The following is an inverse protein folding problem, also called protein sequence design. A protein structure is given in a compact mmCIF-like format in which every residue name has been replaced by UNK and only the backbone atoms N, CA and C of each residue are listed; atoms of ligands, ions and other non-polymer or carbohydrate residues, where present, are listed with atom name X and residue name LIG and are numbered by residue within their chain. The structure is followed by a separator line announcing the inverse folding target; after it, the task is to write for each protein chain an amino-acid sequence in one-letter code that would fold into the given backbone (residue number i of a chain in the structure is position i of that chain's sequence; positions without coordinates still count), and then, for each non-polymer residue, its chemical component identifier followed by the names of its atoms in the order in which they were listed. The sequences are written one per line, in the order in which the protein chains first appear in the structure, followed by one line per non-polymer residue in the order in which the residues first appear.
data_IF_054614122690
#
_entry.id   IF_054614122690
#
_cell.length_a   1.000
_cell.length_b   1.000
_cell.length_c   1.000
_cell.angle_alpha   90.00
_cell.angle_beta   90.00
_cell.angle_gamma   90.00
#
_symmetry.space_group_name_H-M   'P 1'
#
loop_
_entity.id
_entity.type
_entity.pdbx_description
1 polymer ?
#
# COMPACT_ATOMS: atom_id res chain seq x y z
N UNK A 1 50.32 26.81 -53.32
CA UNK A 1 51.58 26.13 -52.53
C UNK A 1 51.76 27.28 -51.41
N UNK A 2 51.92 26.40 -50.35
CA UNK A 2 51.48 25.18 -50.13
C UNK A 2 50.67 25.34 -48.84
N UNK A 3 49.53 23.99 -48.30
CA UNK A 3 48.78 23.12 -49.14
C UNK A 3 48.46 22.10 -48.12
N UNK A 4 47.09 21.33 -48.39
CA UNK A 4 46.79 20.41 -47.80
C UNK A 4 45.62 20.25 -46.98
N UNK A 5 44.06 20.02 -47.61
CA UNK A 5 43.51 19.03 -47.11
C UNK A 5 43.15 18.30 -45.49
N UNK A 6 41.90 17.28 -45.40
CA UNK A 6 42.08 16.53 -44.29
C UNK A 6 40.55 15.90 -44.14
N UNK A 7 39.83 15.89 -44.65
CA UNK A 7 38.65 14.55 -44.91
C UNK A 7 39.38 13.23 -44.42
N UNK A 8 38.82 12.46 -43.02
CA UNK A 8 39.10 11.40 -43.00
C UNK A 8 37.55 10.42 -44.22
N UNK A 9 37.84 9.40 -44.33
CA UNK A 9 37.01 8.72 -45.04
C UNK A 9 36.58 7.59 -44.23
N UNK A 10 35.81 6.84 -44.00
CA UNK A 10 34.97 5.78 -42.94
C UNK A 10 35.69 4.60 -43.78
N UNK A 11 36.29 3.66 -42.83
CA UNK A 11 37.00 2.71 -43.67
C UNK A 11 35.39 1.08 -43.32
N UNK A 12 35.74 0.57 -43.99
CA UNK A 12 34.39 -0.43 -43.57
C UNK A 12 34.44 -1.49 -42.48
N UNK A 13 33.75 -2.21 -41.79
CA UNK A 13 33.42 -3.35 -41.32
C UNK A 13 32.70 -3.89 -41.20
N UNK A 14 32.07 -4.73 -41.93
CA UNK A 14 30.19 -5.76 -42.38
C UNK A 14 30.28 -6.38 -40.97
N UNK A 15 29.63 -6.42 -40.45
CA UNK A 15 29.09 -7.97 -39.79
C UNK A 15 27.87 -8.06 -39.22
N UNK A 16 27.03 -9.36 -40.27
CA UNK A 16 25.55 -9.55 -40.79
C UNK A 16 24.45 -9.52 -39.62
N UNK A 17 23.30 -8.85 -39.53
CA UNK A 17 22.33 -9.73 -38.90
C UNK A 17 21.62 -11.32 -39.16
N UNK A 18 21.22 -11.92 -38.14
CA UNK A 18 20.89 -12.83 -37.89
C UNK A 18 19.25 -12.55 -37.01
N UNK A 19 18.06 -13.27 -37.82
CA UNK A 19 17.20 -13.07 -37.65
C UNK A 19 16.34 -14.94 -37.93
N UNK A 20 15.61 -15.38 -37.02
CA UNK A 20 14.59 -15.89 -37.10
C UNK A 20 15.00 -17.89 -37.36
N UNK A 21 14.66 -18.61 -36.31
CA UNK A 21 13.57 -19.95 -36.24
C UNK A 21 13.80 -20.64 -36.71
N UNK A 22 14.26 -21.75 -36.44
CA UNK A 22 13.72 -22.94 -36.81
C UNK A 22 12.74 -23.77 -35.71
N UNK A 23 11.63 -24.24 -36.11
CA UNK A 23 11.22 -25.42 -34.67
C UNK A 23 10.71 -26.80 -35.33
N UNK A 24 11.65 -27.87 -34.66
CA UNK A 24 10.38 -28.75 -34.21
C UNK A 24 10.55 -30.12 -33.99
N UNK A 25 9.76 -30.48 -33.10
CA UNK A 25 9.49 -31.85 -32.76
C UNK A 25 10.12 -32.78 -31.91
N UNK A 26 9.34 -32.76 -30.63
CA UNK A 26 8.40 -34.82 -30.22
C UNK A 26 9.51 -35.36 -29.68
N UNK A 27 9.17 -35.92 -28.17
CA UNK A 27 9.26 -37.12 -27.32
C UNK A 27 8.30 -37.40 -26.04
N UNK A 28 6.94 -37.76 -27.14
CA UNK A 28 6.42 -38.22 -26.49
C UNK A 28 6.37 -39.32 -25.34
N UNK A 29 5.94 -39.68 -23.84
CA UNK A 29 5.86 -41.09 -23.42
C UNK A 29 4.99 -40.49 -21.88
N UNK A 30 4.00 -41.35 -21.90
CA UNK A 30 3.34 -41.82 -20.69
C UNK A 30 3.73 -42.58 -19.81
N UNK A 31 3.22 -42.46 -18.54
CA UNK A 31 2.34 -43.95 -17.75
C UNK A 31 2.03 -43.55 -16.27
N UNK A 32 0.58 -43.93 -16.12
CA UNK A 32 0.31 -43.60 -14.88
C UNK A 32 -0.03 -44.79 -14.65
N UNK A 33 0.11 -45.21 -12.75
CA UNK A 33 -0.10 -46.19 -12.30
C UNK A 33 -0.29 -45.64 -10.66
N UNK A 34 -1.86 -45.95 -10.70
CA UNK A 34 -2.61 -46.15 -9.53
C UNK A 34 -2.53 -47.55 -9.22
N UNK A 35 -2.06 -48.49 -8.07
CA UNK A 35 -2.88 -49.30 -7.88
C UNK A 35 -2.51 -49.57 -6.19
N UNK A 36 -3.89 -49.38 -5.63
CA UNK A 36 -4.49 -50.04 -4.68
C UNK A 36 -4.02 -51.35 -3.79
N UNK A 37 -4.06 -51.48 -2.25
CA UNK A 37 -5.09 -51.69 -1.66
C UNK A 37 -5.01 -51.58 -0.29
N UNK A 38 -6.11 -51.50 0.19
CA UNK A 38 -6.82 -51.81 1.50
C UNK A 38 -6.31 -52.45 2.59
N UNK A 39 -6.73 -52.00 3.68
CA UNK A 39 -7.33 -52.25 4.81
C UNK A 39 -7.25 -53.65 5.48
N UNK A 40 -6.58 -54.12 6.97
CA UNK A 40 -7.06 -54.57 7.89
C UNK A 40 -7.32 -53.98 9.15
N UNK A 41 -8.47 -53.79 9.79
CA UNK A 41 -8.54 -53.39 11.20
C UNK A 41 -9.03 -55.10 11.80
N UNK A 42 -8.71 -55.10 13.32
CA UNK A 42 -9.39 -54.09 14.06
C UNK A 42 -8.80 -54.89 15.37
N UNK A 43 -8.40 -54.05 16.60
CA UNK A 43 -8.52 -54.32 18.54
C UNK A 43 -8.65 -53.21 18.70
N UNK A 44 -10.20 -53.12 19.33
CA UNK A 44 -10.40 -52.15 21.01
C UNK A 44 -9.94 -52.39 21.91
N UNK A 45 -9.19 -50.96 22.45
CA UNK A 45 -8.83 -50.49 24.25
C UNK A 45 -9.46 -49.13 24.21
N UNK A 46 -10.57 -49.64 25.05
CA UNK A 46 -11.40 -48.57 25.62
C UNK A 46 -11.01 -48.01 26.97
N UNK A 47 -10.09 -46.74 27.12
CA UNK A 47 -9.85 -46.25 28.46
C UNK A 47 -10.13 -44.64 28.10
N UNK A 48 -11.44 -44.33 28.84
CA UNK A 48 -11.64 -43.09 28.85
C UNK A 48 -11.13 -42.03 29.63
N UNK A 49 -10.47 -41.04 29.36
CA UNK A 49 -9.99 -39.96 30.29
C UNK A 49 -10.88 -38.31 29.22
N UNK A 50 -11.36 -37.88 30.31
CA UNK A 50 -12.02 -36.72 29.96
C UNK A 50 -11.20 -35.63 29.76
N UNK A 51 -10.99 -34.76 28.77
CA UNK A 51 -10.40 -33.60 28.85
C UNK A 51 -11.26 -32.34 29.14
N UNK A 52 -10.90 -31.43 29.88
CA UNK A 52 -12.29 -30.80 30.59
C UNK A 52 -12.32 -29.89 29.43
N UNK A 53 -13.91 -29.92 29.10
CA UNK A 53 -14.36 -28.61 28.27
C UNK A 53 -14.06 -27.10 28.95
N UNK A 54 -13.77 -26.43 28.16
CA UNK A 54 -13.31 -25.17 28.90
C UNK A 54 -13.89 -24.10 28.21
N UNK A 55 -14.93 -24.70 27.46
CA UNK A 55 -15.85 -23.46 25.93
C UNK A 55 -17.61 -23.64 26.07
N UNK A 56 -17.94 -23.67 27.11
CA UNK A 56 -19.47 -24.10 26.99
C UNK A 56 -19.30 -23.15 28.39
N UNK A 57 -19.92 -22.05 28.50
CA UNK A 57 -20.37 -21.00 29.39
C UNK A 57 -20.65 -19.71 28.88
N UNK A 58 -22.40 -20.12 28.25
CA UNK A 58 -23.07 -18.72 27.75
C UNK A 58 -22.81 -17.69 28.64
N UNK A 59 -22.97 -15.97 28.67
CA UNK A 59 -23.21 -14.90 29.79
C UNK A 59 -24.55 -15.15 29.88
N UNK A 60 -25.29 -15.12 30.59
CA UNK A 60 -26.40 -14.58 30.73
C UNK A 60 -27.27 -12.86 30.46
N UNK A 61 -28.00 -12.82 29.47
CA UNK A 61 -28.26 -11.54 29.04
C UNK A 61 -28.80 -10.57 30.10
N UNK A 62 -28.46 -10.58 30.88
CA UNK A 62 -29.24 -9.54 32.24
C UNK A 62 -29.33 -8.14 32.20
N UNK A 63 -29.28 -7.84 30.35
CA UNK A 63 -29.23 -6.11 30.28
C UNK A 63 -30.61 -5.65 29.73
N UNK A 64 -31.68 -6.27 29.06
CA UNK A 64 -32.55 -6.32 28.74
C UNK A 64 -33.92 -6.66 28.94
N UNK A 65 -33.56 -5.92 30.31
CA UNK A 65 -35.74 -5.06 31.08
C UNK A 65 -35.51 -4.30 31.83
N UNK A 66 -35.73 -2.62 31.70
CA UNK A 66 -36.53 -2.08 32.21
C UNK A 66 -37.37 -0.60 30.95
N UNK A 67 -38.62 -0.44 31.39
CA UNK A 67 -39.47 0.81 30.91
C UNK A 67 -39.94 0.77 29.58
N UNK A 68 -41.20 -0.43 29.38
CA UNK A 68 -42.53 -0.41 28.82
C UNK A 68 -42.98 1.31 29.62
N UNK A 69 -43.83 1.90 29.13
CA UNK A 69 -45.15 2.99 29.27
C UNK A 69 -45.49 4.09 29.77
N UNK A 70 -44.87 4.86 28.75
CA UNK A 70 -46.24 6.27 28.91
C UNK A 70 -46.32 6.72 26.93
N UNK A 71 -47.50 7.50 26.75
CA UNK A 71 -48.16 7.75 25.58
C UNK A 71 -48.36 9.33 25.62
N UNK A 72 -47.84 9.73 23.98
CA UNK A 72 -48.08 10.80 23.31
C UNK A 72 -48.08 11.92 22.89
N UNK A 73 -46.93 12.62 22.08
CA UNK A 73 -47.23 13.69 21.91
C UNK A 73 -46.18 13.73 20.35
N UNK A 74 -47.02 13.78 18.76
CA UNK A 74 -45.94 14.31 17.73
C UNK A 74 -45.33 15.76 17.83
N UNK A 75 -44.65 15.73 17.66
CA UNK A 75 -44.35 16.69 16.48
C UNK A 75 -43.46 16.27 15.52
N UNK A 76 -43.43 16.37 14.20
CA UNK A 76 -42.63 16.21 13.11
C UNK A 76 -41.43 15.77 13.15
N UNK A 77 -41.06 14.65 12.53
CA UNK A 77 -39.84 13.67 12.19
C UNK A 77 -39.71 14.58 11.13
N UNK A 78 -38.56 15.74 11.54
CA UNK A 78 -37.60 16.27 10.27
C UNK A 78 -36.87 15.51 9.68
N UNK A 79 -37.33 15.33 8.52
CA UNK A 79 -36.27 14.33 7.48
C UNK A 79 -34.99 14.31 8.25
N UNK A 80 -34.54 12.88 8.62
CA UNK A 80 -33.35 12.53 9.03
C UNK A 80 -32.50 12.03 7.28
N UNK A 81 -31.75 13.14 7.07
CA UNK A 81 -31.14 13.42 5.38
C UNK A 81 -29.85 12.18 5.49
N UNK A 82 -30.81 10.66 5.43
CA UNK A 82 -29.38 9.92 4.53
C UNK A 82 -28.50 9.43 5.77
N UNK A 83 -28.88 8.55 6.87
CA UNK A 83 -27.70 8.53 8.05
C UNK A 83 -26.56 7.25 6.44
N UNK A 84 -25.23 8.35 6.60
CA UNK A 84 -24.27 7.52 5.40
C UNK A 84 -23.76 6.37 6.10
N UNK A 85 -23.76 5.48 5.71
CA UNK A 85 -23.76 3.97 5.93
C UNK A 85 -22.31 3.56 6.53
N UNK A 86 -21.74 4.06 7.92
CA UNK A 86 -20.42 3.50 8.30
C UNK A 86 -19.77 2.46 8.10
N UNK A 87 -19.30 1.76 7.50
CA UNK A 87 -18.56 0.04 7.52
C UNK A 87 -17.68 -0.19 7.95
N UNK A 88 -17.01 0.54 8.11
CA UNK A 88 -15.86 -0.03 8.91
C UNK A 88 -15.06 1.44 9.48
N UNK A 89 -14.18 1.50 10.36
CA UNK A 89 -13.78 2.74 11.25
C UNK A 89 -12.45 2.09 12.22
N UNK A 90 -11.81 3.01 12.62
CA UNK A 90 -10.23 2.60 13.21
C UNK A 90 -9.20 3.77 13.12
N UNK A 91 -8.04 3.14 14.14
CA UNK A 91 -7.09 3.81 13.70
C UNK A 91 -6.21 3.25 13.01
N UNK A 92 -5.08 3.89 12.17
CA UNK A 92 -3.98 3.09 11.20
C UNK A 92 -3.00 2.44 12.02
N UNK A 93 -3.31 2.20 13.84
CA UNK A 93 -2.47 1.42 14.68
C UNK A 93 -3.07 -0.07 14.75
N UNK A 94 -4.45 -0.38 14.41
CA UNK A 94 -5.30 -1.50 14.46
C UNK A 94 -5.68 -2.16 13.37
N UNK A 95 -6.34 -1.07 12.16
CA UNK A 95 -6.72 -0.84 10.80
C UNK A 95 -5.61 -0.25 9.88
N UNK A 96 -5.03 -0.72 9.56
CA UNK A 96 -3.58 -0.20 8.45
C UNK A 96 -4.38 0.18 7.27
N UNK A 97 -3.76 1.64 6.81
CA UNK A 97 -4.28 2.07 5.43
C UNK A 97 -4.37 1.36 4.69
N UNK A 98 -3.72 0.10 4.58
CA UNK A 98 -3.80 -0.34 3.12
C UNK A 98 -4.60 -1.69 3.59
N UNK A 99 -5.28 -2.42 4.43
CA UNK A 99 -6.10 -2.63 4.59
C UNK A 99 -7.52 -2.29 4.23
N UNK A 100 -7.63 -1.42 4.94
CA UNK A 100 -8.79 -0.58 4.56
C UNK A 100 -9.17 -0.16 3.09
N UNK A 101 -7.80 0.43 2.57
CA UNK A 101 -8.15 0.36 0.81
C UNK A 101 -8.40 -1.35 0.10
N UNK A 102 -7.77 -2.51 0.82
CA UNK A 102 -8.05 -3.91 0.54
C UNK A 102 -9.25 -3.99 0.83
N UNK A 103 -10.01 -3.66 1.50
CA UNK A 103 -11.65 -4.17 2.00
C UNK A 103 -12.42 -3.43 1.05
N UNK A 104 -12.12 -2.16 0.54
CA UNK A 104 -12.50 -1.71 -0.25
C UNK A 104 -12.53 -2.27 -2.02
N UNK A 105 -11.67 -2.61 -2.37
CA UNK A 105 -11.47 -3.48 -3.95
C UNK A 105 -12.13 -5.24 -3.54
N UNK A 106 -11.81 -5.74 -2.34
CA UNK A 106 -12.33 -7.09 -2.20
C UNK A 106 -13.77 -6.98 -2.31
N UNK A 107 -14.66 -5.95 -1.25
CA UNK A 107 -15.59 -5.58 -1.40
C UNK A 107 -16.80 -4.95 -1.90
N UNK A 108 -15.57 -4.67 -3.10
CA UNK A 108 -16.27 -3.79 -4.37
C UNK A 108 -16.97 -2.47 -3.74
N UNK A 109 -16.29 -1.95 -2.75
CA UNK A 109 -17.09 -0.40 -2.14
C UNK A 109 -17.34 0.55 -3.23
N UNK A 110 -19.07 1.21 -2.82
CA UNK A 110 -18.79 2.61 -3.30
C UNK A 110 -19.29 3.64 -2.33
N UNK A 111 -18.39 4.41 -2.62
CA UNK A 111 -18.50 5.82 -0.83
C UNK A 111 -16.99 6.34 -1.04
N UNK A 112 -16.68 6.52 0.54
CA UNK A 112 -15.95 7.45 0.96
C UNK A 112 -15.02 6.96 1.72
N UNK A 113 -14.05 6.79 1.78
CA UNK A 113 -12.56 6.20 2.91
C UNK A 113 -12.21 8.23 3.46
N UNK A 114 -12.85 8.44 4.64
CA UNK A 114 -12.39 9.98 5.45
C UNK A 114 -11.24 9.47 6.25
N UNK A 115 -10.20 10.17 6.04
CA UNK A 115 -8.86 10.30 6.72
C UNK A 115 -8.74 11.47 8.22
N UNK A 116 -8.69 11.39 9.37
CA UNK A 116 -8.38 12.21 10.51
C UNK A 116 -7.25 12.35 11.01
N UNK A 117 -6.47 13.02 10.87
CA UNK A 117 -4.96 13.07 10.91
C UNK A 117 -4.82 14.81 11.94
N UNK A 118 -3.72 15.12 11.78
CA UNK A 118 -3.37 16.53 12.74
C UNK A 118 -4.00 17.55 11.77
N UNK A 119 -4.38 17.37 10.17
CA UNK A 119 -4.82 18.71 9.42
C UNK A 119 -6.02 18.04 8.97
N UNK A 120 -6.57 19.15 8.12
CA UNK A 120 -7.76 19.09 7.49
C UNK A 120 -7.99 17.71 6.90
N UNK A 121 -9.28 17.16 6.96
CA UNK A 121 -9.36 15.76 6.56
C UNK A 121 -9.01 15.16 5.35
N UNK A 122 -8.67 14.15 5.04
CA UNK A 122 -8.66 13.62 3.35
C UNK A 122 -9.87 12.57 3.20
N UNK A 123 -10.46 12.78 2.10
CA UNK A 123 -11.24 11.37 1.82
C UNK A 123 -10.92 11.50 0.58
N UNK A 124 -11.09 9.97 0.47
CA UNK A 124 -10.68 9.44 -1.00
C UNK A 124 -12.22 8.09 -1.51
N UNK A 125 -12.44 8.98 -2.73
CA UNK A 125 -13.36 8.42 -3.28
C UNK A 125 -13.04 7.17 -4.01
N UNK A 126 -14.38 6.54 -3.53
CA UNK A 126 -14.15 4.53 -4.30
C UNK A 126 -15.51 4.53 -5.10
N UNK A 127 -15.26 3.87 -5.95
CA UNK A 127 -16.60 3.48 -6.73
C UNK A 127 -16.14 1.61 -7.08
N UNK A 128 -17.44 0.89 -7.05
CA UNK A 128 -17.33 -0.46 -7.53
C UNK A 128 -15.72 -1.14 -6.70
N UNK A 129 -15.43 -0.69 -5.88
CA UNK A 129 -13.87 -1.46 -5.63
C UNK A 129 -12.54 -0.42 -5.73
N UNK A 130 -12.96 0.36 -6.96
CA UNK A 130 -11.66 1.35 -7.59
C UNK A 130 -11.74 2.62 -6.98
N UNK A 131 -10.77 3.15 -6.76
CA UNK A 131 -10.42 4.90 -6.47
C UNK A 131 -10.86 5.81 -7.52
N UNK A 132 -11.44 6.39 -7.10
CA UNK A 132 -11.41 7.73 -8.30
C UNK A 132 -11.00 8.82 -7.94
N UNK A 133 -10.31 9.20 -6.86
CA UNK A 133 -9.67 10.24 -6.65
C UNK A 133 -9.31 10.44 -4.87
N UNK A 134 -8.45 11.00 -4.46
CA UNK A 134 -8.61 11.73 -3.17
C UNK A 134 -8.32 13.21 -2.75
N UNK A 135 -9.41 13.96 -2.32
CA UNK A 135 -9.58 15.27 -2.11
C UNK A 135 -9.34 15.73 -0.24
N UNK A 136 -9.52 17.32 -0.39
CA UNK A 136 -9.68 17.87 1.09
C UNK A 136 -10.37 18.71 0.90
N UNK A 137 -10.92 19.67 2.03
CA UNK A 137 -11.69 20.77 2.34
C UNK A 137 -10.59 22.06 2.21
N UNK A 138 -9.24 21.75 2.55
CA UNK A 138 -8.51 22.52 2.49
C UNK A 138 -7.14 22.90 1.14
N UNK A 139 -8.02 23.63 0.26
CA UNK A 139 -7.26 23.43 -1.12
C UNK A 139 -5.61 24.23 -1.20
N UNK A 140 -5.40 24.79 -0.05
CA UNK A 140 -3.76 24.77 0.17
C UNK A 140 -3.03 23.77 0.72
N UNK A 141 -3.72 22.72 1.19
CA UNK A 141 -3.39 21.35 1.41
C UNK A 141 -3.43 20.81 0.04
N UNK A 142 -4.28 20.94 -0.36
CA UNK A 142 -4.46 20.13 -1.76
C UNK A 142 -3.08 20.37 -2.76
N UNK A 143 -3.40 21.92 -3.44
CA UNK A 143 -2.90 22.17 -4.30
C UNK A 143 -2.00 23.50 -3.69
N UNK A 144 -0.20 23.16 -2.70
CA UNK A 144 0.31 24.63 -1.99
C UNK A 144 1.01 24.69 -3.18
N UNK A 145 1.19 24.43 -4.63
CA UNK A 145 2.26 24.89 -5.56
C UNK A 145 0.64 25.55 -6.55
N UNK A 146 1.72 25.82 -7.51
CA UNK A 146 0.88 26.86 -8.46
C UNK A 146 1.19 25.87 -9.79
N UNK A 147 0.23 25.37 -10.45
CA UNK A 147 0.46 24.19 -11.66
C UNK A 147 0.89 25.16 -12.68
N UNK A 148 1.45 25.05 -13.62
CA UNK A 148 1.92 25.91 -14.99
C UNK A 148 0.64 25.74 -15.33
N UNK A 149 -0.79 24.97 -15.33
CA UNK A 149 -1.81 24.60 -16.17
C UNK A 149 -2.20 26.05 -16.00
N UNK A 150 -2.49 26.77 -14.38
CA UNK A 150 -3.53 27.90 -14.01
C UNK A 150 -2.32 29.17 -14.29
N UNK A 151 -1.57 28.88 -15.04
CA UNK A 151 -0.30 30.63 -15.54
C UNK A 151 -1.13 31.89 -15.95
N UNK A 152 -1.85 31.27 -17.09
CA UNK A 152 -2.72 31.42 -17.72
C UNK A 152 -4.31 32.00 -17.43
N UNK A 153 -4.85 31.57 -16.13
CA UNK A 153 -6.28 31.25 -15.70
C UNK A 153 -6.38 32.21 -14.99
N UNK A 154 -7.48 33.34 -15.03
CA UNK A 154 -7.83 34.78 -14.31
C UNK A 154 -7.98 34.20 -12.51
N UNK A 155 -7.08 34.81 -11.97
CA UNK A 155 -6.83 34.32 -10.45
C UNK A 155 -8.22 34.45 -9.27
N UNK A 156 -9.12 35.16 -9.83
CA UNK A 156 -10.82 35.58 -9.59
C UNK A 156 -11.35 34.22 -10.04
N UNK A 157 -11.30 34.00 -11.03
CA UNK A 157 -11.77 32.22 -11.25
C UNK A 157 -11.18 31.30 -10.58
N UNK A 158 -9.72 31.17 -10.21
CA UNK A 158 -9.03 30.68 -9.39
C UNK A 158 -9.76 30.44 -7.91
N UNK A 159 -9.22 31.76 -7.75
CA UNK A 159 -9.94 31.74 -5.80
C UNK A 159 -11.20 31.25 -5.61
N UNK A 160 -12.08 31.65 -6.80
CA UNK A 160 -13.75 31.22 -6.45
C UNK A 160 -13.46 29.42 -6.93
N UNK A 161 -13.38 29.04 -7.69
CA UNK A 161 -13.11 27.80 -7.40
C UNK A 161 -12.16 27.16 -6.10
N UNK A 162 -11.72 27.72 -5.72
CA UNK A 162 -10.31 27.05 -4.25
C UNK A 162 -11.60 27.23 -3.29
N UNK A 163 -12.66 28.17 -3.26
CA UNK A 163 -13.30 28.39 -1.82
C UNK A 163 -14.43 27.32 -2.46
N UNK A 164 -15.03 27.23 -3.17
CA UNK A 164 -15.99 26.04 -3.71
C UNK A 164 -15.14 24.57 -3.53
N UNK A 165 -14.37 24.38 -3.51
CA UNK A 165 -13.77 23.18 -2.92
C UNK A 165 -13.75 23.62 -1.29
N UNK A 166 -13.20 24.71 -0.77
CA UNK A 166 -13.61 24.44 0.49
C UNK A 166 -14.94 24.56 1.55
N UNK A 167 -16.03 24.52 0.75
CA UNK A 167 -17.30 24.00 1.13
C UNK A 167 -17.63 23.09 0.89
N UNK A 168 -17.80 22.54 -0.39
CA UNK A 168 -18.23 20.89 -1.22
C UNK A 168 -17.14 19.96 -1.29
N UNK A 169 -15.74 20.02 -0.56
CA UNK A 169 -14.81 18.79 -1.09
C UNK A 169 -14.39 18.84 -2.91
N UNK A 170 -15.40 19.01 -3.72
CA UNK A 170 -14.99 19.01 -5.08
C UNK A 170 -13.40 19.41 -5.52
N UNK A 171 -12.50 18.88 -5.78
CA UNK A 171 -11.78 19.40 -6.66
C UNK A 171 -11.63 21.00 -7.22
N UNK A 172 -10.77 21.58 -7.06
CA UNK A 172 -11.32 22.70 -7.53
C UNK A 172 -10.68 23.03 -9.36
N UNK A 173 -9.65 21.81 -9.43
CA UNK A 173 -9.53 21.38 -10.89
C UNK A 173 -10.84 21.18 -12.11
N UNK A 174 -11.80 20.44 -11.10
CA UNK A 174 -12.54 20.22 -11.89
C UNK A 174 -13.79 21.18 -11.93
N UNK A 175 -13.79 22.13 -11.20
CA UNK A 175 -14.89 23.53 -11.19
C UNK A 175 -14.27 24.30 -12.31
N UNK A 176 -12.96 24.23 -12.61
CA UNK A 176 -12.45 24.75 -13.66
C UNK A 176 -12.32 24.45 -15.08
N UNK A 177 -12.51 23.33 -15.28
CA UNK A 177 -12.67 22.01 -16.02
C UNK A 177 -14.26 22.93 -16.08
N UNK A 178 -15.85 22.58 -15.63
CA UNK A 178 -16.61 22.96 -15.65
C UNK A 178 -17.02 24.26 -16.63
N UNK A 179 -16.31 25.12 -15.99
CA UNK A 179 -16.36 26.94 -16.37
C UNK A 179 -15.11 26.94 -17.53
N UNK A 180 -14.72 25.65 -18.31
CA UNK A 180 -13.97 25.87 -19.78
C UNK A 180 -13.00 26.79 -19.33
N UNK A 181 -12.31 27.34 -18.27
CA UNK A 181 -11.29 28.02 -18.10
C UNK A 181 -9.77 26.97 -17.89
N UNK A 182 -10.08 25.77 -18.14
CA UNK A 182 -8.69 24.69 -17.86
C UNK A 182 -9.69 23.98 -19.31
N UNK A 183 -8.47 22.78 -20.13
CA UNK A 183 -9.18 21.92 -20.22
C UNK A 183 -9.47 20.67 -19.51
N UNK A 184 -10.44 19.45 -19.89
CA UNK A 184 -11.03 18.52 -19.07
C UNK A 184 -9.92 17.61 -19.13
N UNK A 185 -9.11 16.86 -19.57
CA UNK A 185 -7.82 16.05 -19.82
C UNK A 185 -7.01 16.97 -18.70
N UNK A 186 -6.05 17.76 -19.09
CA UNK A 186 -4.71 18.93 -18.20
C UNK A 186 -6.23 18.72 -16.31
N UNK A 187 -6.97 18.50 -16.34
CA UNK A 187 -7.65 19.03 -14.94
C UNK A 187 -7.96 17.64 -14.50
N UNK A 188 -8.09 16.38 -15.74
CA UNK A 188 -8.19 15.35 -14.65
C UNK A 188 -7.13 14.56 -14.35
N UNK A 189 -5.94 14.91 -15.15
CA UNK A 189 -4.45 14.24 -14.87
C UNK A 189 -4.11 15.32 -13.61
N UNK A 190 -4.60 16.44 -13.22
CA UNK A 190 -3.91 17.36 -11.73
C UNK A 190 -5.19 16.58 -10.98
N UNK A 191 -6.03 16.54 -11.05
CA UNK A 191 -6.92 15.59 -9.95
C UNK A 191 -6.05 14.28 -9.64
N UNK A 192 -5.72 13.62 -9.83
CA UNK A 192 -4.81 11.87 -10.18
C UNK A 192 -4.07 12.48 -9.39
N UNK A 193 -2.81 13.28 -10.11
CA UNK A 193 -1.62 13.69 -9.35
C UNK A 193 -1.56 14.33 -7.78
N UNK A 194 -2.47 15.62 -8.13
CA UNK A 194 -2.55 16.25 -6.50
C UNK A 194 -3.46 15.22 -5.65
N UNK A 195 -4.44 14.51 -6.13
CA UNK A 195 -5.04 13.57 -4.68
C UNK A 195 -3.85 12.42 -4.40
N UNK A 196 -3.16 11.63 -5.23
CA UNK A 196 -2.12 10.54 -5.06
C UNK A 196 -0.84 11.46 -4.07
N UNK A 197 -0.37 13.11 -4.40
CA UNK A 197 0.27 13.88 -3.64
C UNK A 197 -0.27 13.76 -2.10
N UNK A 198 -1.81 14.12 -1.74
CA UNK A 198 -2.77 14.31 -0.55
C UNK A 198 -2.38 13.09 -0.18
N UNK A 199 -2.79 12.14 -0.75
CA UNK A 199 -2.31 10.93 0.13
C UNK A 199 -1.50 10.42 0.51
N UNK A 200 -0.31 10.75 0.19
CA UNK A 200 1.16 10.48 0.73
C UNK A 200 0.79 10.64 1.88
N UNK A 201 0.45 11.72 2.48
CA UNK A 201 1.05 12.35 3.74
C UNK A 201 0.27 11.39 4.53
N UNK A 202 -0.63 10.28 4.44
CA UNK A 202 -1.18 9.53 5.53
C UNK A 202 -0.67 8.29 5.54
N UNK A 203 0.41 7.75 4.57
CA UNK A 203 1.37 6.77 4.63
C UNK A 203 2.27 7.11 5.83
N UNK A 204 2.78 8.46 6.00
CA UNK A 204 3.73 8.98 6.78
C UNK A 204 2.78 9.47 8.39
N UNK A 205 1.34 10.20 8.20
CA UNK A 205 1.05 9.99 9.46
C UNK A 205 1.10 9.13 11.06
N UNK A 206 1.05 9.12 12.04
CA UNK A 206 0.73 8.63 12.85
C UNK A 206 -0.18 8.36 13.07
N UNK A 207 -1.20 7.26 13.74
CA UNK A 207 -2.43 7.12 14.35
C UNK A 207 -3.03 7.95 13.47
N UNK A 208 -3.39 8.24 12.18
CA UNK A 208 -4.50 8.51 11.62
C UNK A 208 -5.97 7.33 12.06
N UNK A 209 -7.20 8.55 11.97
CA UNK A 209 -8.29 7.48 12.23
C UNK A 209 -8.89 7.90 11.09
N UNK A 210 -9.42 6.20 10.61
CA UNK A 210 -9.87 6.19 8.89
C UNK A 210 -11.68 5.47 9.27
N UNK A 211 -12.45 6.20 8.03
CA UNK A 211 -13.64 6.15 8.39
C UNK A 211 -14.19 5.61 6.96
N UNK A 212 -14.76 4.13 6.49
CA UNK A 212 -15.68 4.18 5.61
C UNK A 212 -16.86 4.30 5.27
N UNK A 213 -17.80 5.10 4.57
CA UNK A 213 -18.79 5.81 4.56
C UNK A 213 -19.43 5.37 3.04
N UNK A 214 -20.15 3.77 3.03
CA UNK A 214 -21.11 3.55 2.11
C UNK A 214 -21.89 4.62 1.67
N UNK A 215 -21.98 4.57 0.12
CA UNK A 215 -23.50 5.64 -0.50
C UNK A 215 -23.29 6.72 0.18
N UNK A 216 -22.02 7.15 0.44
CA UNK A 216 -21.65 8.57 0.51
C UNK A 216 -21.85 9.50 -0.53
N UNK A 217 -22.94 10.44 -0.91
CA UNK A 217 -23.23 11.00 -2.43
C UNK A 217 -22.05 11.44 -2.70
N UNK A 218 -21.43 10.56 -3.81
CA UNK A 218 -20.74 10.88 -4.59
C UNK A 218 -20.33 12.37 -5.15
N UNK A 219 -19.26 13.26 -4.64
CA UNK A 219 -19.25 14.41 -5.74
C UNK A 219 -19.77 14.05 -7.19
N UNK A 220 -20.74 15.00 -7.85
CA UNK A 220 -21.28 15.53 -8.81
C UNK A 220 -20.25 15.61 -10.09
N UNK A 221 -18.59 15.61 -10.22
CA UNK A 221 -18.12 15.43 -11.09
C UNK A 221 -17.42 13.79 -10.63
N UNK A 222 -17.62 12.61 -9.65
CA UNK A 222 -16.47 11.80 -9.58
C UNK A 222 -16.90 10.82 -10.95
N UNK A 223 -18.02 10.44 -10.99
CA UNK A 223 -18.33 9.62 -12.35
C UNK A 223 -17.75 10.38 -14.14
N UNK A 224 -16.83 11.36 -13.74
CA UNK A 224 -16.20 11.88 -15.14
C UNK A 224 -15.17 11.88 -15.20
N UNK A 225 -14.10 11.43 -13.57
CA UNK A 225 -12.80 10.87 -13.72
C UNK A 225 -12.68 9.22 -13.79
N UNK A 226 -11.64 8.71 -14.40
CA UNK A 226 -11.13 7.16 -14.37
C UNK A 226 -10.99 6.84 -13.52
N UNK A 227 -11.55 5.79 -12.93
CA UNK A 227 -11.21 4.60 -12.27
C UNK A 227 -9.26 4.72 -11.91
N UNK A 228 -9.08 3.86 -10.86
CA UNK A 228 -7.43 3.39 -10.62
C UNK A 228 -7.88 2.02 -10.32
N UNK A 229 -6.97 1.17 -10.20
CA UNK A 229 -7.33 -0.35 -9.20
C UNK A 229 -6.41 0.26 -8.45
N UNK A 230 -7.05 -0.48 -6.79
CA UNK A 230 -5.93 0.18 -5.70
C UNK A 230 -5.00 -0.33 -5.12
N UNK A 231 -4.52 -1.56 -5.73
CA UNK A 231 -3.26 -1.91 -5.36
C UNK A 231 -2.30 -0.63 -6.45
N UNK A 232 -1.80 -0.39 -7.55
CA UNK A 232 -1.73 0.41 -8.73
C UNK A 232 -1.26 1.72 -7.91
N UNK A 233 -2.61 1.98 -7.39
CA UNK A 233 -2.72 3.53 -7.00
C UNK A 233 -2.17 3.77 -5.62
N UNK A 234 -2.09 2.88 -5.07
CA UNK A 234 -1.71 2.57 -3.79
C UNK A 234 -0.01 2.75 -3.41
N UNK A 235 0.35 1.99 -4.66
CA UNK A 235 1.99 1.98 -5.48
C UNK A 235 2.38 3.31 -5.87
N UNK A 236 1.78 3.90 -6.79
CA UNK A 236 2.02 5.10 -7.41
C UNK A 236 2.12 6.34 -6.00
N UNK A 237 1.34 6.15 -5.55
CA UNK A 237 0.95 7.60 -4.20
C UNK A 237 2.28 6.97 -3.22
N UNK A 238 2.88 5.83 -3.05
CA UNK A 238 3.99 5.49 -2.22
C UNK A 238 5.11 5.41 -2.88
N UNK A 239 4.97 5.59 -4.43
CA UNK A 239 6.22 6.47 -4.89
C UNK A 239 6.56 8.02 -4.53
N UNK A 240 5.52 8.32 -4.20
CA UNK A 240 5.72 10.06 -3.92
C UNK A 240 6.15 10.23 -2.62
N UNK A 241 6.78 9.27 -1.93
CA UNK A 241 7.33 9.27 -0.65
C UNK A 241 8.87 9.84 -1.32
N UNK A 242 9.24 10.56 -1.16
CA UNK A 242 11.13 10.90 -0.92
C UNK A 242 12.05 10.94 0.54
N UNK A 243 11.11 10.90 1.16
CA UNK A 243 11.95 10.98 2.56
C UNK A 243 11.18 10.21 3.90
N UNK A 244 11.71 9.65 4.59
CA UNK A 244 11.01 8.83 5.81
C UNK A 244 11.54 9.39 6.96
N UNK A 245 10.61 10.08 7.93
CA UNK A 245 10.93 10.35 9.23
C UNK A 245 12.13 9.39 9.94
N UNK A 246 13.07 10.22 11.29
CA UNK A 246 13.73 9.48 11.65
C UNK A 246 13.03 8.81 12.85
N UNK A 247 11.83 8.71 13.00
CA UNK A 247 10.65 8.15 13.95
C UNK A 247 10.46 6.70 13.59
N UNK A 248 10.50 6.96 12.04
CA UNK A 248 10.32 5.26 11.53
C UNK A 248 11.86 4.27 11.50
N UNK A 249 11.00 3.18 12.14
CA UNK A 249 12.17 2.58 12.65
C UNK A 249 12.74 1.47 11.97
N UNK A 250 13.69 1.96 10.84
CA UNK A 250 14.52 0.75 9.87
C UNK A 250 15.79 -0.38 10.81
N UNK A 251 15.52 -1.10 10.78
CA UNK A 251 16.76 -2.19 11.03
C UNK A 251 16.99 -2.75 10.48
N UNK A 252 18.52 -2.02 9.69
CA UNK A 252 19.23 -2.94 8.40
C UNK A 252 19.65 -4.24 8.70
N UNK A 253 19.30 -4.80 9.98
CA UNK A 253 19.66 -6.45 10.06
C UNK A 253 18.11 -7.07 9.86
N UNK A 254 16.74 -6.71 9.87
CA UNK A 254 15.88 -7.32 9.37
C UNK A 254 15.46 -7.81 8.19
N UNK A 255 14.74 -8.86 8.17
CA UNK A 255 15.20 -9.76 7.34
C UNK A 255 13.30 -9.85 6.48
N UNK A 256 13.31 -9.06 5.30
CA UNK A 256 12.16 -9.11 4.62
C UNK A 256 11.92 -10.92 3.87
N UNK A 257 10.78 -10.80 4.46
CA UNK A 257 10.04 -12.14 3.75
C UNK A 257 8.34 -11.54 2.89
N UNK A 258 8.02 -12.49 2.27
CA UNK A 258 6.71 -12.16 1.41
C UNK A 258 5.74 -12.65 2.86
N UNK A 259 4.45 -12.02 2.62
CA UNK A 259 3.22 -12.16 2.94
C UNK A 259 2.41 -13.28 2.02
N UNK A 260 1.68 -14.15 3.03
CA UNK A 260 0.90 -15.61 1.61
C UNK A 260 0.15 -14.27 0.85
N UNK A 261 -0.52 -13.77 1.32
CA UNK A 261 -0.85 -12.68 -0.06
C UNK A 261 -0.60 -11.89 -0.24
N UNK A 262 0.63 -11.05 -0.08
CA UNK A 262 1.89 -10.76 -0.96
C UNK A 262 3.09 -11.02 -1.98
N UNK A 263 2.72 -12.44 -1.75
CA UNK A 263 3.36 -13.51 -3.33
C UNK A 263 2.62 -12.90 -4.13
N UNK A 264 1.72 -13.19 -3.81
CA UNK A 264 0.19 -13.44 -5.31
C UNK A 264 -0.06 -12.00 -5.70
N UNK A 265 -0.34 -10.93 -4.77
CA UNK A 265 -0.33 -9.62 -4.98
C UNK A 265 0.85 -8.74 -5.68
N UNK A 266 1.87 -8.73 -5.32
CA UNK A 266 3.32 -8.40 -5.97
C UNK A 266 3.59 -8.89 -8.01
N UNK A 267 2.97 -10.03 -8.19
CA UNK A 267 3.20 -10.70 -9.66
C UNK A 267 1.82 -9.91 -10.53
N UNK A 268 0.76 -9.20 -9.47
CA UNK A 268 -0.13 -8.26 -10.34
C UNK A 268 0.35 -6.66 -10.21
N UNK A 269 1.29 -6.05 -9.53
CA UNK A 269 1.54 -4.41 -9.22
C UNK A 269 2.29 -4.24 -10.42
N UNK A 270 2.13 -3.19 -11.11
CA UNK A 270 3.16 -2.44 -12.64
C UNK A 270 4.25 -1.66 -11.60
N UNK A 271 5.08 -2.65 -10.89
CA UNK A 271 6.63 -2.94 -11.03
C UNK A 271 7.51 -1.79 -11.64
N UNK A 272 8.49 -0.97 -11.23
CA UNK A 272 9.17 -0.50 -12.19
C UNK A 272 10.53 -1.80 -12.26
N UNK A 273 11.36 -1.37 -13.15
CA UNK A 273 12.34 -2.52 -13.23
C UNK A 273 12.92 -2.76 -11.36
N UNK A 274 13.67 -1.37 -10.95
CA UNK A 274 14.18 -1.69 -9.89
C UNK A 274 13.32 -1.91 -8.75
N UNK A 275 12.56 -1.95 -8.83
CA UNK A 275 11.40 -2.52 -7.47
C UNK A 275 11.59 -3.81 -7.79
N UNK A 276 11.15 -4.27 -9.15
CA UNK A 276 10.98 -6.06 -9.72
C UNK A 276 12.64 -6.27 -9.00
N UNK A 277 13.69 -5.83 -8.78
CA UNK A 277 14.67 -6.39 -9.03
C UNK A 277 14.95 -6.34 -7.49
N UNK A 278 14.29 -5.70 -6.73
CA UNK A 278 14.75 -5.23 -5.42
C UNK A 278 13.89 -6.85 -4.96
N UNK A 279 12.54 -6.47 -4.94
CA UNK A 279 11.47 -7.80 -4.79
C UNK A 279 11.89 -9.14 -4.94
N UNK A 280 12.88 -9.18 -6.40
CA UNK A 280 13.38 -10.41 -6.74
C UNK A 280 14.62 -11.07 -5.34
N UNK A 281 15.10 -9.89 -4.15
CA UNK A 281 15.96 -10.30 -3.38
C UNK A 281 15.39 -10.98 -2.03
N UNK A 282 13.51 -10.68 -1.90
CA UNK A 282 13.53 -10.88 -0.48
C UNK A 282 13.43 -12.77 -0.55
N UNK A 283 13.47 -13.72 0.05
CA UNK A 283 13.92 -14.42 0.12
C UNK A 283 14.16 -15.57 1.89
N UNK A 284 13.70 -14.99 2.79
CA UNK A 284 13.48 -14.48 3.96
C UNK A 284 14.76 -15.13 4.39
N UNK A 285 15.93 -14.89 4.02
CA UNK A 285 17.15 -15.02 4.82
C UNK A 285 18.00 -14.08 4.67
N UNK A 286 18.06 -13.14 3.89
CA UNK A 286 18.80 -11.92 3.67
C UNK A 286 18.24 -10.67 4.46
N UNK A 287 19.20 -9.83 4.79
CA UNK A 287 18.92 -8.68 5.72
C UNK A 287 18.88 -7.57 4.60
N UNK A 288 17.66 -6.43 4.93
CA UNK A 288 18.16 -5.57 4.20
C UNK A 288 18.56 -4.50 3.83
N UNK A 289 19.87 -4.95 4.60
CA UNK A 289 21.65 -4.33 4.66
C UNK A 289 22.44 -5.31 3.10
N UNK A 290 21.50 -6.49 3.03
CA UNK A 290 22.17 -7.49 2.51
C UNK A 290 22.08 -7.32 1.27
N UNK A 291 20.95 -6.74 1.09
CA UNK A 291 19.72 -7.21 -0.25
C UNK A 291 20.38 -5.28 -0.83
N UNK A 292 20.52 -4.35 0.00
CA UNK A 292 21.29 -2.82 -0.42
C UNK A 292 22.44 -3.16 -1.08
N UNK A 293 23.35 -3.98 -0.15
CA UNK A 293 24.72 -4.53 -0.76
C UNK A 293 24.49 -4.75 -2.16
N UNK A 294 24.07 -5.88 -2.16
CA UNK A 294 23.71 -6.82 -3.87
C UNK A 294 23.02 -5.79 -5.24
N UNK A 295 22.24 -4.85 -4.80
CA UNK A 295 21.99 -4.00 -5.62
C UNK A 295 22.76 -2.78 -5.60
N UNK A 296 23.62 -2.36 -5.37
CA UNK A 296 24.65 -1.18 -5.13
C UNK A 296 24.05 -0.51 -4.46
N UNK A 297 22.44 0.06 -3.99
CA UNK A 297 21.36 0.95 -3.15
C UNK A 297 22.28 1.09 -1.98
N UNK A 298 22.34 3.20 -1.81
CA UNK A 298 22.24 3.45 -0.37
C UNK A 298 21.33 2.75 0.38
N UNK A 299 21.74 2.60 1.57
CA UNK A 299 20.72 2.48 2.91
C UNK A 299 19.18 3.33 3.24
N UNK A 300 19.34 4.40 2.70
CA UNK A 300 18.15 5.38 2.76
C UNK A 300 17.15 5.11 1.51
N UNK A 301 17.63 4.93 0.29
CA UNK A 301 17.13 4.11 -0.96
C UNK A 301 16.44 3.31 -0.69
N UNK A 302 17.29 1.47 -0.12
CA UNK A 302 16.65 0.33 0.54
C UNK A 302 15.66 0.40 1.47
N UNK A 303 16.04 1.63 2.25
CA UNK A 303 14.76 1.84 3.62
C UNK A 303 13.39 2.38 2.67
N UNK A 304 13.54 3.66 1.81
CA UNK A 304 12.80 3.95 1.29
C UNK A 304 11.85 2.67 0.25
N UNK A 305 12.53 1.87 -0.48
CA UNK A 305 11.77 0.67 -1.64
C UNK A 305 11.05 -0.37 -0.85
N UNK A 306 12.23 -0.49 0.80
CA UNK A 306 11.18 -1.73 1.28
C UNK A 306 9.97 -1.12 2.23
N UNK A 307 9.64 0.25 2.83
CA UNK A 307 9.08 0.96 3.46
C UNK A 307 7.33 0.80 2.06
N UNK A 308 7.87 0.64 0.92
CA UNK A 308 6.66 0.55 -0.29
C UNK A 308 5.99 -0.52 -0.21
N UNK A 309 6.58 -1.57 0.01
CA UNK A 309 6.36 -2.83 -0.12
C UNK A 309 5.77 -3.34 1.46
N UNK A 310 6.71 -2.58 2.53
CA UNK A 310 5.63 -2.42 3.86
C UNK A 310 4.39 -2.15 4.05
N UNK A 311 4.57 -1.22 3.39
CA UNK A 311 2.90 0.09 3.51
C UNK A 311 2.11 -0.86 2.71
N UNK A 312 2.05 -1.58 1.77
CA UNK A 312 1.14 -2.54 0.99
C UNK A 312 1.39 -3.72 1.85
N UNK A 313 1.48 -3.74 2.51
CA UNK A 313 1.73 -5.14 3.61
C UNK A 313 2.25 -6.75 2.30
N UNK A 314 2.33 -6.17 1.49
CA UNK A 314 3.33 -6.95 0.40
C UNK A 314 4.70 -8.14 0.91
N UNK A 315 4.86 -7.41 1.82
CA UNK A 315 6.89 -8.37 2.45
C UNK A 315 5.76 -7.65 4.59
N UNK A 316 6.52 -8.33 5.25
CA UNK A 316 6.62 -8.16 6.28
C UNK A 316 8.40 -8.62 7.16
N UNK A 317 8.75 -8.11 7.73
CA UNK A 317 10.52 -8.02 8.47
C UNK A 317 9.96 -8.66 9.73
N UNK A 318 11.47 -9.62 9.80
CA UNK A 318 11.47 -10.28 10.86
C UNK A 318 12.74 -10.06 11.51
N UNK A 319 13.27 -9.77 12.44
CA UNK A 319 14.04 -9.66 13.36
C UNK A 319 15.55 -10.88 13.15
N UNK A 320 16.48 -9.42 12.88
CA UNK A 320 17.72 -10.67 11.72
C UNK A 320 18.43 -11.27 12.86
N UNK A 321 17.81 -12.51 12.97
CA UNK A 321 18.02 -14.30 14.00
C UNK A 321 18.52 -13.61 14.87
N UNK A 322 17.64 -14.09 16.36
CA UNK A 322 17.88 -14.39 17.69
C UNK A 322 18.90 -15.39 18.09
N UNK A 323 20.04 -15.89 16.59
CA UNK A 323 21.13 -16.79 17.33
C UNK A 323 21.92 -16.09 18.64
N UNK A 324 21.52 -16.55 19.96
CA UNK A 324 22.56 -15.83 20.94
C UNK A 324 23.86 -15.16 20.27
N UNK A 325 23.52 -13.85 20.79
CA UNK A 325 25.22 -13.00 20.67
C UNK A 325 25.91 -13.78 21.27
N UNK A 326 27.24 -14.85 20.22
CA UNK A 326 28.54 -15.39 20.85
C UNK A 326 29.05 -14.43 22.34
N UNK A 327 28.66 -15.25 23.39
CA UNK A 327 29.22 -14.65 24.84
C UNK A 327 30.33 -13.66 24.41
N UNK A 328 30.73 -12.89 24.49
CA UNK A 328 32.11 -11.95 24.60
C UNK A 328 32.69 -12.39 25.43
N UNK A 329 33.64 -13.44 24.86
CA UNK A 329 34.72 -14.18 25.32
C UNK A 329 35.39 -13.70 26.46
N UNK A 330 35.10 -13.87 27.83
CA UNK A 330 35.61 -12.89 28.84
C UNK A 330 36.92 -12.83 28.60
N UNK A 331 37.13 -11.67 28.90
CA UNK A 331 38.57 -11.27 29.23
C UNK A 331 39.26 -11.67 30.10
N UNK A 332 38.63 -12.29 31.15
CA UNK A 332 39.45 -12.98 32.07
C UNK A 332 39.70 -14.58 31.45
N UNK A 333 39.03 -15.02 30.05
CA UNK A 333 40.21 -16.24 29.58
C UNK A 333 41.45 -16.14 29.19
N UNK A 334 41.92 -14.62 29.11
CA UNK A 334 43.21 -14.26 28.50
C UNK A 334 44.30 -14.27 29.82
N UNK A 335 43.55 -13.89 31.38
CA UNK A 335 44.30 -13.47 32.46
C UNK A 335 44.82 -14.61 33.16
N UNK A 336 44.16 -15.99 32.79
CA UNK A 336 44.54 -17.36 33.22
C UNK A 336 45.40 -18.39 32.30
N UNK A 337 46.16 -17.27 31.16
CA UNK A 337 47.41 -17.77 30.70
C UNK A 337 48.68 -17.51 30.64
N UNK A 338 48.59 -16.38 31.98
CA UNK A 338 49.45 -15.27 32.39
C UNK A 338 50.12 -15.51 33.67
N UNK A 339 49.64 -16.55 34.62
CA UNK A 339 49.68 -17.18 35.85
C UNK A 339 50.07 -18.63 36.19
N UNK A 340 51.14 -18.90 35.48
CA UNK A 340 51.15 -20.14 34.75
C UNK A 340 52.93 -20.63 35.02
N UNK A 341 53.83 -20.02 35.80
CA UNK A 341 55.25 -20.08 35.81
C UNK A 341 55.70 -19.61 37.04
N UNK A 342 56.13 -20.41 38.05
CA UNK A 342 56.50 -19.83 39.63
C UNK A 342 56.34 -20.74 40.38
N UNK A 343 56.57 -21.63 40.40
CA UNK A 343 57.42 -22.56 41.34
C UNK A 343 57.88 -23.95 40.94
#
# INVERSE_FOLDING_TARGET
MPESTGEPEPTEARLESSSSEESDRAGNRSVSEEDELAAQASASGDTTAEAPDWWTAEPASDWAQSAQSASDTEPGITKETATADVYFCGHTSLLSLNRALQAIAKEKLTGALRAFWDRESIEVLAQDGEIVFATTRDPDLYCPDAPAVLANVDAEIVANARARQSETGTPFFLTLARQESIARQPAVELVQHYGQRLFLQLWTAPRVWIMFQKNAELLSDAGDVPTANVDDWALESLRLVQSLDQSQSFEPTSIPAYTRDGYDRIQKLKLTSDEAQFASQFNGTRSAQQIAKNLRLDLKSAHLMLFRFLALEIVECWPGSTAPKPESKSVLQRLKRSIGRGR
#
